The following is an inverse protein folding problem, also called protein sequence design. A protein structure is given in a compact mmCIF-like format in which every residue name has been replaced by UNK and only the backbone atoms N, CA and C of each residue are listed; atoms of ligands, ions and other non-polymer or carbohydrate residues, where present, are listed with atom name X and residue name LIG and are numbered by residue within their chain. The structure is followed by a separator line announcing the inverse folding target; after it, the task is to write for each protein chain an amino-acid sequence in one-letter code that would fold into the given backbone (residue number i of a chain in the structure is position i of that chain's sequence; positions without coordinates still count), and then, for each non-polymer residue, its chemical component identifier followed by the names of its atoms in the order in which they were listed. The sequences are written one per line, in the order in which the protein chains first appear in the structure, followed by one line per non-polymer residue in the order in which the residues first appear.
data_IF_705185941847
#
_entry.id   IF_705185941847
#
_cell.length_a   1.000
_cell.length_b   1.000
_cell.length_c   1.000
_cell.angle_alpha   90.00
_cell.angle_beta   90.00
_cell.angle_gamma   90.00
#
_symmetry.space_group_name_H-M   'P 1'
#
loop_
_entity.id
_entity.type
_entity.pdbx_description
1 polymer ?
#
# COMPACT_ATOMS: atom_id res chain seq x y z
N UNK A 1 2.36 -15.54 -2.24
CA UNK A 1 1.25 -14.94 -1.53
C UNK A 1 0.38 -15.88 -1.05
N UNK A 2 -0.24 -15.61 0.56
CA UNK A 2 -1.28 -16.22 0.68
C UNK A 2 -2.74 -15.55 0.17
N UNK A 3 -3.47 -15.46 -0.80
CA UNK A 3 -4.30 -14.76 -0.85
C UNK A 3 -5.23 -13.50 0.29
N UNK A 4 -5.31 -12.35 -0.45
CA UNK A 4 -5.99 -11.24 0.83
C UNK A 4 -6.16 -9.78 -0.02
N UNK A 5 -5.99 -9.09 0.97
CA UNK A 5 -6.30 -8.23 0.36
C UNK A 5 -5.33 -7.11 -0.22
N UNK A 6 -3.85 -7.20 -0.37
CA UNK A 6 -2.60 -6.94 -0.45
C UNK A 6 -2.95 -7.34 -1.86
N UNK A 7 -3.08 -8.62 -2.53
CA UNK A 7 -2.88 -8.77 -3.94
C UNK A 7 -4.42 -8.61 -4.56
N UNK A 8 -5.69 -8.57 -3.93
CA UNK A 8 -6.71 -8.44 -4.12
C UNK A 8 -6.59 -6.83 -4.85
N UNK A 9 -5.88 -5.53 -3.85
CA UNK A 9 -6.11 -4.21 -4.22
C UNK A 9 -5.10 -3.56 -5.22
N UNK A 10 -3.69 -4.56 -5.04
CA UNK A 10 -2.61 -4.23 -6.10
C UNK A 10 -3.47 -4.77 -7.41
N UNK A 11 -3.96 -5.44 -7.47
CA UNK A 11 -5.02 -6.22 -8.95
C UNK A 11 -5.90 -5.14 -9.24
N UNK A 12 -7.03 -4.44 -8.19
CA UNK A 12 -7.85 -3.48 -8.66
C UNK A 12 -6.90 -2.12 -8.89
N UNK A 13 -5.95 -1.85 -8.36
CA UNK A 13 -5.37 -0.57 -8.91
C UNK A 13 -4.79 -0.71 -10.20
N UNK A 14 -4.47 -1.74 -10.10
CA UNK A 14 -3.73 -1.98 -11.97
C UNK A 14 -4.73 -2.08 -12.73
N UNK A 15 -5.96 -3.08 -12.78
CA UNK A 15 -6.74 -3.08 -13.47
C UNK A 15 -7.61 -1.73 -14.20
N UNK A 16 -7.93 -0.72 -12.97
CA UNK A 16 -8.13 0.51 -12.86
C UNK A 16 -6.90 1.60 -13.91
N UNK A 17 -5.80 0.83 -13.79
CA UNK A 17 -5.15 1.99 -14.86
C UNK A 17 -4.71 3.10 -13.98
N UNK A 18 -4.82 3.12 -12.56
CA UNK A 18 -4.61 4.26 -11.48
C UNK A 18 -3.43 4.40 -11.46
N UNK A 19 -2.90 5.69 -11.70
CA UNK A 19 -1.54 6.24 -11.97
C UNK A 19 -0.84 6.48 -10.49
N UNK A 20 -1.16 5.72 -9.76
CA UNK A 20 -0.35 5.70 -8.66
C UNK A 20 1.45 5.23 -8.45
N UNK A 21 2.61 5.58 -8.61
CA UNK A 21 3.38 5.18 -8.73
C UNK A 21 4.24 3.79 -8.41
N UNK A 22 4.63 3.37 -9.02
CA UNK A 22 5.04 1.93 -8.69
C UNK A 22 5.85 1.51 -7.42
N UNK A 23 5.79 2.03 -6.55
CA UNK A 23 6.57 2.44 -5.18
C UNK A 23 5.23 2.18 -4.13
N UNK A 24 4.46 3.09 -4.51
CA UNK A 24 3.15 2.71 -4.08
C UNK A 24 2.01 1.44 -4.32
N UNK A 25 1.93 1.36 -5.25
CA UNK A 25 1.02 -0.39 -5.40
C UNK A 25 2.50 -1.14 -5.01
N UNK A 26 3.36 -1.47 -5.12
CA UNK A 26 4.61 -2.22 -4.52
C UNK A 26 4.28 -2.27 -2.94
N UNK A 27 4.60 -1.32 -2.47
CA UNK A 27 3.88 -1.17 -0.57
C UNK A 27 2.58 -1.63 -0.36
N UNK A 28 1.34 -1.55 -1.49
CA UNK A 28 -0.22 -2.07 -1.30
C UNK A 28 0.32 -3.15 -1.07
N UNK A 29 0.73 -3.85 -2.11
CA UNK A 29 1.04 -5.68 -2.67
C UNK A 29 2.15 -6.29 -1.36
N UNK A 30 2.47 -5.29 -0.41
CA UNK A 30 3.22 -6.26 0.51
C UNK A 30 3.19 -6.28 2.05
N UNK A 31 2.37 -4.86 1.89
CA UNK A 31 2.48 -4.40 3.84
C UNK A 31 2.27 -5.73 4.62
N UNK A 32 1.32 -6.36 3.97
CA UNK A 32 1.27 -7.49 4.74
C UNK A 32 2.39 -8.83 5.37
N UNK A 33 3.49 -8.69 4.44
CA UNK A 33 4.88 -10.00 3.66
C UNK A 33 5.12 -9.37 5.62
N UNK A 34 4.95 -9.41 6.50
CA UNK A 34 5.94 -9.05 7.92
C UNK A 34 7.13 -10.21 7.89
N UNK A 35 6.95 -11.18 7.36
CA UNK A 35 7.99 -12.25 7.59
C UNK A 35 9.27 -11.87 6.68
N UNK A 36 8.98 -11.20 5.62
CA UNK A 36 9.74 -10.51 4.62
C UNK A 36 10.52 -8.98 4.82
N UNK A 37 8.88 -8.17 5.34
CA UNK A 37 10.09 -6.77 5.40
C UNK A 37 10.16 -6.43 6.82
N UNK A 38 9.85 -7.18 7.71
CA UNK A 38 10.15 -6.71 9.24
C UNK A 38 11.05 -8.05 9.71
N UNK A 39 11.49 -9.32 9.64
CA UNK A 39 11.55 -10.67 10.49
C UNK A 39 13.22 -11.00 9.13
N UNK A 40 13.18 -10.41 7.87
CA UNK A 40 13.86 -10.40 6.70
C UNK A 40 14.10 -12.07 6.35
N UNK A 41 12.88 -12.55 6.35
CA UNK A 41 12.73 -14.19 6.27
C UNK A 41 12.72 -13.78 4.78
N UNK A 42 12.35 -15.11 3.72
CA UNK A 42 12.19 -15.30 2.06
C UNK A 42 12.95 -14.46 1.61
N UNK A 43 14.16 -13.93 1.95
CA UNK A 43 15.17 -13.45 1.08
C UNK A 43 15.68 -14.18 -0.19
N UNK A 44 15.64 -15.46 0.07
CA UNK A 44 15.79 -16.36 -1.40
C UNK A 44 14.71 -16.96 -2.34
N UNK A 45 13.33 -15.83 -1.96
CA UNK A 45 12.92 -15.76 -3.45
C UNK A 45 13.03 -14.13 -3.87
N UNK A 46 13.80 -13.15 -2.83
CA UNK A 46 13.66 -11.69 -3.59
C UNK A 46 14.47 -11.60 -4.57
N UNK A 47 14.27 -11.00 -5.42
CA UNK A 47 15.25 -10.32 -6.40
C UNK A 47 15.39 -8.52 -6.21
N UNK A 48 16.85 -8.30 -7.20
CA UNK A 48 17.27 -6.95 -6.98
C UNK A 48 16.44 -5.72 -6.65
N UNK A 49 14.89 -5.76 -7.07
CA UNK A 49 14.02 -4.51 -7.36
C UNK A 49 12.89 -4.84 -5.91
N UNK A 50 13.12 -5.92 -5.36
CA UNK A 50 12.62 -6.66 -4.51
C UNK A 50 13.29 -6.05 -3.09
N UNK A 51 14.83 -6.13 -3.00
CA UNK A 51 15.83 -5.37 -2.06
C UNK A 51 15.94 -3.87 -2.01
N UNK A 52 15.37 -3.25 -3.15
CA UNK A 52 15.09 -1.84 -3.60
C UNK A 52 13.92 -1.62 -3.25
N UNK A 53 13.06 -2.30 -2.91
CA UNK A 53 11.53 -1.42 -2.34
C UNK A 53 10.98 -1.90 -0.85
N UNK A 54 12.17 -2.96 -0.40
CA UNK A 54 12.00 -3.13 0.91
C UNK A 54 12.56 -1.56 2.11
N UNK A 55 12.98 -0.49 1.56
CA UNK A 55 13.12 0.43 2.62
C UNK A 55 11.87 1.30 2.49
N UNK A 56 10.82 1.19 0.81
CA UNK A 56 9.60 1.95 0.90
C UNK A 56 8.43 1.31 1.80
N UNK A 57 8.90 -0.45 1.74
CA UNK A 57 7.51 -1.14 2.61
C UNK A 57 8.13 -1.20 4.18
N UNK A 58 9.19 -1.46 4.29
CA UNK A 58 9.70 -0.86 5.65
C UNK A 58 9.39 0.39 6.42
N UNK A 59 8.85 1.54 5.51
CA UNK A 59 8.86 3.56 5.88
C UNK A 59 7.07 3.61 6.08
N UNK A 60 6.88 2.56 5.40
CA UNK A 60 4.89 2.42 5.09
C UNK A 60 4.40 1.75 6.39
N UNK A 61 4.76 0.40 6.42
CA UNK A 61 4.58 -0.06 7.81
C UNK A 61 4.97 0.42 9.02
N UNK A 62 5.87 1.44 9.26
CA UNK A 62 5.81 2.36 10.45
C UNK A 62 4.31 3.17 10.47
N UNK A 63 3.74 3.82 9.45
CA UNK A 63 2.32 4.74 9.20
C UNK A 63 1.37 3.54 9.79
N UNK A 64 1.40 2.55 9.27
CA UNK A 64 0.38 1.38 9.09
C UNK A 64 0.09 0.80 10.23
N UNK A 65 1.53 0.42 11.26
CA UNK A 65 1.24 0.02 12.51
C UNK A 65 1.24 0.93 13.76
N UNK A 66 1.83 2.22 13.68
CA UNK A 66 1.70 2.64 14.34
C UNK A 66 1.02 4.05 14.54
N UNK A 67 0.04 4.34 13.65
CA UNK A 67 -1.16 5.55 13.87
C UNK A 67 -2.26 5.17 14.56
N UNK A 68 -2.22 3.73 14.55
CA UNK A 68 -3.79 3.20 15.25
C UNK A 68 -3.80 3.35 16.61
N UNK A 69 -4.57 4.58 16.29
CA UNK A 69 -5.25 5.11 17.69
C UNK A 69 -6.42 4.86 18.12
N UNK A 70 -7.28 4.93 19.70
CA UNK A 70 -8.28 4.77 19.78
C UNK A 70 -9.16 6.65 19.98
N UNK A 71 -8.67 7.33 19.46
CA UNK A 71 -8.62 8.36 19.06
C UNK A 71 -8.61 8.64 17.56
N UNK A 72 -10.55 8.65 16.94
CA UNK A 72 -10.47 9.00 15.41
C UNK A 72 -10.56 10.09 14.77
N UNK A 73 -9.72 10.40 14.29
CA UNK A 73 -9.61 12.06 13.27
C UNK A 73 -11.20 12.11 12.68
N UNK A 74 -11.14 13.47 12.60
CA UNK A 74 -11.97 14.15 12.54
C UNK A 74 -12.14 14.20 10.60
N UNK A 75 -13.00 12.78 9.90
CA UNK A 75 -12.95 12.96 8.80
C UNK A 75 -13.72 13.78 7.58
N UNK A 76 -14.65 14.63 8.15
CA UNK A 76 -15.52 15.29 7.59
C UNK A 76 -14.33 16.40 7.13
N UNK A 77 -13.07 17.29 8.01
CA UNK A 77 -12.47 18.17 7.93
C UNK A 77 -11.64 17.73 6.84
N UNK A 78 -10.95 15.88 6.84
CA UNK A 78 -9.77 15.45 6.24
C UNK A 78 -10.20 15.15 4.52
N UNK A 79 -11.79 14.83 4.91
CA UNK A 79 -12.17 14.20 3.20
C UNK A 79 -12.09 14.92 1.98
N UNK A 80 -12.26 16.43 2.02
CA UNK A 80 -11.89 17.39 0.95
C UNK A 80 -10.41 17.07 0.74
N UNK A 81 -9.04 16.83 1.18
CA UNK A 81 -8.10 16.56 0.96
C UNK A 81 -7.86 15.76 0.21
N UNK A 82 -8.16 14.50 0.57
CA UNK A 82 -7.89 12.78 0.16
C UNK A 82 -9.04 12.98 -0.74
N UNK A 83 -10.25 13.56 -1.17
CA UNK A 83 -10.53 13.37 -2.55
C UNK A 83 -9.83 14.19 -3.78
N UNK A 84 -9.07 15.04 -3.43
CA UNK A 84 -8.28 15.71 -4.41
C UNK A 84 -7.12 15.05 -4.48
N UNK A 85 -6.69 14.21 -3.32
CA UNK A 85 -5.66 13.03 -4.36
C UNK A 85 -6.52 11.60 -4.88
N UNK A 86 -7.69 11.59 -4.78
CA UNK A 86 -8.49 10.41 -5.29
C UNK A 86 -8.31 10.87 -6.79
N UNK A 87 -9.30 12.37 -6.78
CA UNK A 87 -9.30 12.53 -8.28
C UNK A 87 -8.02 13.17 -9.19
N UNK A 88 -7.02 12.79 -8.69
CA UNK A 88 -5.46 12.88 -9.22
C UNK A 88 -5.17 12.03 -9.25
N UNK A 89 -5.15 10.27 -8.73
CA UNK A 89 -4.34 9.24 -8.86
C UNK A 89 -5.87 8.38 -8.94
N UNK A 90 -7.05 7.85 -8.78
CA UNK A 90 -7.61 7.35 -8.90
C UNK A 90 -9.37 7.84 -9.26
N UNK A 91 -9.38 8.78 -10.37
CA UNK A 91 -10.65 9.27 -10.26
C UNK A 91 -11.61 8.61 -10.62
N UNK A 92 -13.19 8.90 -10.20
CA UNK A 92 -13.97 8.16 -11.08
C UNK A 92 -14.67 6.96 -9.84
N UNK A 93 -15.58 6.30 -10.79
CA UNK A 93 -16.23 4.73 -10.38
C UNK A 93 -15.24 3.87 -10.82
N UNK A 94 -14.23 3.07 -9.57
CA UNK A 94 -13.52 2.16 -10.20
C UNK A 94 -14.26 0.66 -10.23
N UNK A 95 -13.46 0.01 -10.71
CA UNK A 95 -14.69 -1.69 -10.70
C UNK A 95 -13.52 -2.26 -9.52
N UNK A 96 -14.31 -3.39 -9.23
CA UNK A 96 -14.07 -3.75 -7.74
C UNK A 96 -14.20 -5.21 -8.17
#
# INVERSE_FOLDING_TARGET
MSWGHDEYLYRVLKFNKCTIPEEGLYMIRFHSFYPWHSHGDYMHLCNEKDLRMLPWVTEFNKFDLYTKNPELPDVEKLKPYYQSLIDKYCPGKLHW
#
